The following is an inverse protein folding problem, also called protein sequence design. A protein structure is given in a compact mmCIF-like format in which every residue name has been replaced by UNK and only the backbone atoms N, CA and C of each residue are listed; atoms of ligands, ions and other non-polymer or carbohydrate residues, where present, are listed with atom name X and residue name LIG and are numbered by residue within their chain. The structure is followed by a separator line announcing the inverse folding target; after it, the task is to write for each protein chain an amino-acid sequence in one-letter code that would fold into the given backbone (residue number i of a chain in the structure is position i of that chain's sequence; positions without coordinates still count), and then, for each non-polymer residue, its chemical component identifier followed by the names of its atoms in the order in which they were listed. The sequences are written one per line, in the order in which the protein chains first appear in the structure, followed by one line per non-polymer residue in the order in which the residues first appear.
data_IF_272424606659
#
_entry.id   IF_272424606659
#
_cell.length_a   1.000
_cell.length_b   1.000
_cell.length_c   1.000
_cell.angle_alpha   90.00
_cell.angle_beta   90.00
_cell.angle_gamma   90.00
#
_symmetry.space_group_name_H-M   'P 1'
#
loop_
_entity.id
_entity.type
_entity.pdbx_description
1 polymer ?
#
# COMPACT_ATOMS: atom_id res chain seq x y z
N UNK A 1 20.23 -8.36 -5.63
CA UNK A 1 19.39 -8.85 -6.49
C UNK A 1 18.67 -7.16 -6.28
N UNK A 2 18.17 -7.11 -7.99
CA UNK A 2 17.18 -5.95 -7.87
C UNK A 2 16.18 -6.22 -7.45
N UNK A 3 15.37 -5.01 -6.28
CA UNK A 3 14.21 -5.45 -5.83
C UNK A 3 12.99 -4.45 -5.58
N UNK A 4 12.27 -4.20 -6.46
CA UNK A 4 10.89 -3.17 -6.38
C UNK A 4 9.67 -3.62 -5.50
N UNK A 5 9.90 -2.11 -5.08
CA UNK A 5 8.07 -2.90 -3.91
C UNK A 5 7.15 -2.25 -4.14
N UNK A 6 6.20 -3.19 -4.81
CA UNK A 6 4.67 -2.79 -5.06
C UNK A 6 3.30 -2.90 -3.38
N UNK A 7 3.70 -1.35 -2.97
CA UNK A 7 2.46 -1.71 -1.94
C UNK A 7 1.22 -0.95 -2.23
N UNK A 8 0.40 -1.68 -1.94
CA UNK A 8 -0.99 -1.60 -1.65
C UNK A 8 -1.05 -0.38 -0.64
N UNK A 9 -1.46 0.70 -0.24
CA UNK A 9 -1.58 1.48 0.51
C UNK A 9 -3.08 1.29 1.61
N UNK A 10 -4.02 1.08 0.32
CA UNK A 10 -4.90 0.56 1.94
C UNK A 10 -4.70 -0.37 2.40
N UNK A 11 -4.52 -1.66 1.83
CA UNK A 11 -4.32 -3.03 2.71
C UNK A 11 -3.41 -2.80 3.47
N UNK A 12 -2.50 -2.07 3.18
CA UNK A 12 -1.00 -2.16 4.14
C UNK A 12 -1.76 -0.98 5.36
N UNK A 13 -2.53 -0.62 5.07
CA UNK A 13 -3.25 0.89 6.17
C UNK A 13 -4.34 0.05 6.87
N UNK A 14 -5.66 -0.36 6.09
CA UNK A 14 -6.00 -1.16 7.19
C UNK A 14 -6.32 -2.51 7.59
N UNK A 15 -4.72 -3.72 7.04
CA UNK A 15 -4.28 -4.40 8.01
C UNK A 15 -3.26 -4.06 8.93
N UNK A 16 -2.52 -3.27 9.05
CA UNK A 16 -1.88 -3.16 10.38
C UNK A 16 -1.47 -1.53 10.90
N UNK A 17 -1.52 -0.71 10.55
CA UNK A 17 -2.03 0.61 10.71
C UNK A 17 -3.02 1.04 11.44
N UNK A 18 -4.15 0.99 10.64
CA UNK A 18 -5.36 1.40 11.63
C UNK A 18 -5.56 1.08 12.97
N UNK A 19 -5.63 2.11 13.53
CA UNK A 19 -6.01 1.82 15.19
C UNK A 19 -4.84 1.37 15.76
N UNK A 20 -3.56 1.88 15.44
CA UNK A 20 -1.70 1.51 16.22
C UNK A 20 -1.42 3.07 16.18
N UNK A 21 -0.40 2.81 16.71
CA UNK A 21 0.47 4.09 17.18
C UNK A 21 1.60 4.23 16.31
N UNK A 22 1.23 3.47 15.14
CA UNK A 22 2.53 2.64 14.04
C UNK A 22 2.60 2.94 12.43
N UNK A 23 1.13 4.45 12.91
CA UNK A 23 1.13 4.96 11.06
C UNK A 23 2.21 5.85 10.63
N UNK A 24 2.92 6.55 11.56
CA UNK A 24 4.11 7.38 11.24
C UNK A 24 5.46 6.40 10.39
N UNK A 25 5.07 4.97 9.66
CA UNK A 25 5.94 4.41 9.28
C UNK A 25 6.57 4.89 7.81
N UNK A 26 7.64 4.64 8.11
CA UNK A 26 9.38 4.82 7.12
C UNK A 26 9.01 3.35 6.39
N UNK A 27 8.60 3.41 5.12
CA UNK A 27 8.33 2.21 4.46
C UNK A 27 10.12 1.48 4.23
N UNK A 28 11.06 2.65 3.52
CA UNK A 28 12.09 2.07 3.49
C UNK A 28 13.26 1.22 4.41
N UNK A 29 12.68 2.01 6.06
CA UNK A 29 13.64 1.05 6.95
C UNK A 29 12.47 -0.19 7.09
N UNK A 30 11.24 0.33 7.10
CA UNK A 30 10.38 -1.01 6.82
C UNK A 30 10.85 -2.62 6.05
N UNK A 31 11.32 -2.42 5.03
CA UNK A 31 11.76 -3.20 3.90
C UNK A 31 13.30 -3.60 3.96
N UNK A 32 13.82 -2.68 4.37
CA UNK A 32 15.24 -2.97 5.04
C UNK A 32 15.50 -3.89 6.31
N UNK A 33 14.51 -3.88 7.11
CA UNK A 33 14.34 -4.55 8.20
C UNK A 33 13.87 -6.15 7.51
N UNK A 34 12.65 -6.27 6.91
CA UNK A 34 11.85 -7.53 6.87
C UNK A 34 13.06 -8.35 5.82
N UNK A 35 13.44 -8.13 4.79
CA UNK A 35 14.02 -7.99 3.63
C UNK A 35 15.65 -8.91 3.83
N UNK A 36 15.73 -10.31 3.43
CA UNK A 36 17.00 -10.56 3.80
C UNK A 36 18.29 -9.59 2.81
N UNK A 37 19.65 -9.37 3.19
CA UNK A 37 20.77 -8.44 2.63
C UNK A 37 20.88 -8.69 1.17
N UNK A 38 20.55 -9.75 0.71
CA UNK A 38 21.14 -10.05 -1.07
C UNK A 38 20.02 -8.95 -1.75
N UNK A 39 19.08 -8.58 -0.99
CA UNK A 39 17.47 -7.84 -1.45
C UNK A 39 18.20 -6.20 -1.74
N UNK A 40 18.72 -5.70 -3.05
CA UNK A 40 18.55 -4.26 -3.24
C UNK A 40 17.95 -3.61 -3.49
N UNK A 41 17.12 -2.82 -2.62
CA UNK A 41 15.76 -2.01 -2.83
C UNK A 41 15.94 -0.97 -3.72
N UNK A 42 15.89 -0.73 -5.01
CA UNK A 42 16.21 -0.05 -6.13
C UNK A 42 14.52 0.73 -5.92
N UNK A 43 13.52 0.53 -6.28
CA UNK A 43 12.26 1.28 -5.99
C UNK A 43 10.98 0.86 -4.80
N UNK A 44 10.26 1.78 -4.35
CA UNK A 44 9.14 1.53 -3.98
C UNK A 44 8.23 2.46 -4.11
N UNK A 45 7.22 1.53 -4.77
CA UNK A 45 5.66 1.91 -5.75
C UNK A 45 4.77 1.94 -4.59
N UNK A 46 4.35 2.85 -3.71
CA UNK A 46 2.81 3.02 -3.19
C UNK A 46 1.75 3.44 -3.95
N UNK A 47 0.79 2.65 -4.04
CA UNK A 47 -0.51 3.15 -4.30
C UNK A 47 -1.72 3.05 -3.62
N UNK A 48 -1.88 4.20 -3.97
CA UNK A 48 -3.33 5.43 -2.86
C UNK A 48 -4.54 5.67 -3.37
N UNK A 49 -4.99 6.08 -2.86
CA UNK A 49 -5.81 7.52 -3.59
C UNK A 49 -5.96 8.60 -2.26
N UNK A 50 -6.27 9.63 -2.81
CA UNK A 50 -6.12 11.33 -1.86
C UNK A 50 -7.53 10.91 -1.32
N UNK A 51 -7.84 10.92 0.30
CA UNK A 51 -8.78 11.25 0.86
C UNK A 51 -9.44 13.03 0.78
N UNK A 52 -10.72 12.89 0.62
CA UNK A 52 -11.55 13.87 1.02
C UNK A 52 -11.87 14.07 2.51
N UNK A 53 -12.11 15.18 2.19
CA UNK A 53 -12.64 16.06 3.94
C UNK A 53 -14.37 15.04 4.14
N UNK A 54 -13.98 14.37 5.21
CA UNK A 54 -15.09 13.50 5.78
C UNK A 54 -15.75 14.16 6.75
N UNK A 55 -17.37 14.14 7.01
CA UNK A 55 -17.77 14.36 8.67
C UNK A 55 -17.35 13.83 9.47
N UNK A 56 -17.03 11.76 9.44
CA UNK A 56 -16.80 11.82 10.52
C UNK A 56 -15.36 11.99 10.65
N UNK A 57 -14.53 11.93 9.90
CA UNK A 57 -13.40 12.63 10.13
C UNK A 57 -12.46 13.90 9.24
N UNK A 58 -13.10 14.90 9.98
CA UNK A 58 -12.89 16.11 9.06
C UNK A 58 -11.11 16.52 8.77
N UNK A 59 -10.41 15.42 9.42
CA UNK A 59 -8.64 15.83 9.57
C UNK A 59 -7.91 14.70 8.62
N UNK A 60 -8.09 13.83 8.27
CA UNK A 60 -8.29 12.46 8.08
C UNK A 60 -7.40 12.68 6.91
N UNK A 61 -7.59 13.46 5.78
CA UNK A 61 -7.25 13.81 4.50
C UNK A 61 -5.38 15.03 5.37
N UNK A 62 -5.83 15.85 5.95
CA UNK A 62 -4.80 16.51 6.46
C UNK A 62 -3.58 15.30 6.93
N UNK A 63 -3.89 14.51 7.80
CA UNK A 63 -2.59 13.56 8.25
C UNK A 63 -1.96 12.58 7.26
N UNK A 64 -3.27 12.09 5.87
CA UNK A 64 -2.45 11.34 5.16
C UNK A 64 -1.94 12.56 4.30
N UNK A 65 -2.03 13.54 4.09
CA UNK A 65 -1.20 14.46 3.61
C UNK A 65 0.27 14.88 4.09
N UNK A 66 0.39 14.44 5.07
CA UNK A 66 1.17 14.87 5.67
C UNK A 66 2.23 13.35 5.52
N UNK A 67 1.69 12.18 5.66
CA UNK A 67 2.26 11.30 5.63
C UNK A 67 2.67 10.70 4.30
N UNK A 68 1.90 10.95 3.29
CA UNK A 68 2.86 10.72 2.06
C UNK A 68 3.58 11.97 1.22
N UNK A 69 3.65 13.08 2.15
CA UNK A 69 4.63 14.10 2.17
C UNK A 69 6.25 13.53 3.05
N UNK A 70 5.79 13.14 3.86
CA UNK A 70 7.20 11.92 4.54
C UNK A 70 7.05 10.81 3.85
N UNK A 71 6.55 10.21 2.52
CA UNK A 71 7.03 8.89 2.04
C UNK A 71 7.91 9.61 1.02
N UNK A 72 7.28 10.64 0.50
CA UNK A 72 7.80 11.65 -0.83
C UNK A 72 9.51 12.05 -0.49
N UNK A 73 10.16 12.10 1.21
CA UNK A 73 10.86 12.49 1.44
C UNK A 73 12.35 11.00 1.24
N UNK A 74 11.65 9.75 1.14
CA UNK A 74 12.16 8.93 0.31
C UNK A 74 12.42 9.10 -0.69
N UNK A 75 14.28 9.10 -1.17
CA UNK A 75 14.56 8.73 -2.34
C UNK A 75 14.31 7.95 -3.29
N UNK A 76 13.63 6.36 -3.14
CA UNK A 76 13.52 5.49 -4.24
C UNK A 76 12.01 5.50 -4.16
N UNK A 77 11.06 6.17 -3.62
CA UNK A 77 9.80 6.22 -3.43
C UNK A 77 8.78 6.85 -4.14
N UNK A 78 8.09 6.70 -4.76
CA UNK A 78 6.69 6.48 -6.05
C UNK A 78 5.85 6.59 -5.88
N UNK A 79 4.97 7.76 -5.31
CA UNK A 79 3.48 7.72 -5.23
C UNK A 79 2.60 7.46 -6.45
N UNK A 80 1.60 5.81 -6.63
CA UNK A 80 0.68 5.78 -7.61
C UNK A 80 -0.84 6.41 -7.13
N UNK A 81 -1.21 7.17 -7.56
CA UNK A 81 -2.74 7.72 -7.57
C UNK A 81 -4.10 7.11 -8.27
N UNK A 82 -4.90 6.47 -7.18
CA UNK A 82 -5.86 6.23 -8.33
C UNK A 82 -7.05 7.52 -7.42
N UNK A 83 -8.16 7.14 -7.59
CA UNK A 83 -8.97 8.45 -7.06
C UNK A 83 -10.24 7.75 -6.33
N UNK A 84 -11.20 8.79 -5.45
CA UNK A 84 -12.22 8.48 -4.97
C UNK A 84 -13.48 9.13 -5.62
N UNK A 85 -14.21 8.39 -6.38
CA UNK A 85 -15.39 8.61 -6.34
C UNK A 85 -16.78 8.45 -6.12
N UNK A 86 -17.81 9.38 -6.11
CA UNK A 86 -18.73 9.65 -5.09
C UNK A 86 -19.87 9.70 -5.68
N UNK A 87 -20.53 8.80 -5.76
CA UNK A 87 -22.00 8.31 -6.94
C UNK A 87 -23.33 8.34 -5.38
N UNK A 88 -24.52 8.59 -6.16
CA UNK A 88 -25.39 8.19 -5.52
C UNK A 88 -26.32 6.91 -5.77
N UNK A 89 -26.31 6.24 -5.04
CA UNK A 89 -27.04 4.47 -5.45
C UNK A 89 -27.90 4.33 -4.48
N UNK A 90 -29.12 3.61 -4.91
CA UNK A 90 -29.92 2.67 -4.29
C UNK A 90 -29.32 1.41 -4.13
N UNK A 91 -29.90 1.19 -2.39
CA UNK A 91 -29.32 -0.01 -2.09
C UNK A 91 -30.34 -0.51 -1.57
N UNK A 92 -30.49 -1.88 -1.46
CA UNK A 92 -31.62 -2.21 -0.16
C UNK A 92 -31.46 -2.41 0.82
N UNK A 93 -32.55 -1.45 1.88
CA UNK A 93 -32.34 -1.49 3.42
C UNK A 93 -32.10 -2.75 4.24
N UNK A 94 -30.92 -3.35 4.59
CA UNK A 94 -30.91 -3.87 5.79
C UNK A 94 -32.13 -4.32 7.06
N UNK A 95 -33.06 -3.13 7.28
CA UNK A 95 -34.00 -2.76 8.14
C UNK A 95 -35.57 -2.11 7.77
N UNK A 96 -35.74 -2.96 6.50
CA UNK A 96 -36.76 -2.37 6.49
C UNK A 96 -37.80 -1.75 7.23
N UNK A 97 -39.05 -0.95 6.96
CA UNK A 97 -39.11 -0.29 6.36
C UNK A 97 -38.25 1.00 6.27
N UNK A 98 -37.70 1.70 5.40
CA UNK A 98 -38.04 1.61 4.02
C UNK A 98 -37.56 0.20 3.03
N UNK A 99 -37.95 -0.61 1.96
CA UNK A 99 -37.16 -1.46 1.46
C UNK A 99 -35.64 -1.14 1.09
N UNK A 100 -35.73 0.23 0.32
CA UNK A 100 -34.90 0.31 -0.58
C UNK A 100 -33.95 1.88 0.19
N UNK A 101 -32.61 1.99 0.07
CA UNK A 101 -32.48 3.81 0.57
C UNK A 101 -31.45 4.35 -0.28
N UNK A 102 -31.65 5.22 -0.27
CA UNK A 102 -30.53 6.08 -1.28
C UNK A 102 -29.47 6.43 -0.10
N UNK A 103 -28.48 6.47 -0.64
CA UNK A 103 -26.70 6.09 0.34
C UNK A 103 -26.03 6.83 -0.77
N UNK A 104 -24.97 8.16 -0.45
CA UNK A 104 -23.88 8.13 -1.30
C UNK A 104 -22.74 7.19 -0.89
N UNK A 105 -22.49 6.06 -1.92
CA UNK A 105 -21.25 4.98 -1.86
C UNK A 105 -19.87 6.10 -2.61
N UNK A 106 -18.88 6.05 -1.68
CA UNK A 106 -17.91 6.42 -1.32
C UNK A 106 -17.04 5.27 -2.06
N UNK A 107 -16.24 4.93 -3.49
CA UNK A 107 -15.23 4.26 -3.84
C UNK A 107 -13.92 4.73 -4.40
N UNK A 108 -13.10 3.67 -3.75
CA UNK A 108 -11.90 3.68 -4.66
C UNK A 108 -11.45 3.14 -5.84
N UNK A 109 -10.92 3.75 -6.82
CA UNK A 109 -10.96 3.47 -8.20
C UNK A 109 -9.19 3.57 -8.32
N UNK A 110 -8.72 2.35 -9.33
CA UNK A 110 -7.39 1.91 -9.84
C UNK A 110 -6.49 2.18 -9.18
N UNK A 111 -5.94 1.96 -7.82
CA UNK A 111 -4.82 1.50 -7.11
C UNK A 111 -4.67 0.04 -7.88
N UNK A 112 -5.95 -0.99 -7.31
CA UNK A 112 -5.08 -2.24 -7.99
C UNK A 112 -5.01 -2.20 -9.49
N UNK A 113 -5.12 -2.00 -10.39
CA UNK A 113 -5.38 -1.54 -11.42
C UNK A 113 -3.92 -1.26 -11.46
N UNK A 114 -3.61 -0.22 -11.30
CA UNK A 114 -2.14 0.92 -11.87
C UNK A 114 -1.36 -0.21 -10.74
N UNK A 115 -1.52 -0.85 -9.63
CA UNK A 115 -0.46 -2.11 -9.25
C UNK A 115 -0.24 -2.64 -9.56
N UNK A 116 -0.97 -3.35 -10.22
CA UNK A 116 -1.19 -4.80 -11.70
C UNK A 116 -0.62 -4.46 -12.65
N UNK A 117 -0.91 -2.99 -13.58
CA UNK A 117 -0.37 -2.74 -14.63
C UNK A 117 1.06 -2.48 -14.37
N UNK A 118 1.55 -1.39 -13.60
CA UNK A 118 3.18 -1.51 -12.97
C UNK A 118 3.50 -2.80 -12.77
N UNK A 119 3.81 -3.79 -12.34
CA UNK A 119 4.14 -4.77 -11.89
C UNK A 119 4.80 -5.59 -13.46
N UNK A 120 3.81 -5.67 -14.04
CA UNK A 120 3.56 -6.25 -15.53
C UNK A 120 4.64 -5.47 -16.47
N UNK A 121 3.97 -4.36 -16.38
CA UNK A 121 4.95 -3.40 -17.23
C UNK A 121 6.47 -3.17 -16.87
N UNK A 122 7.02 -2.99 -15.48
CA UNK A 122 8.24 -3.48 -14.97
C UNK A 122 8.72 -4.75 -15.41
N UNK A 123 8.42 -5.81 -15.04
CA UNK A 123 8.57 -7.05 -15.58
C UNK A 123 9.31 -6.95 -17.05
N UNK A 124 8.19 -6.60 -17.60
CA UNK A 124 8.54 -6.29 -19.06
C UNK A 124 9.62 -5.61 -19.32
N UNK A 125 9.71 -4.56 -19.12
CA UNK A 125 11.13 -3.89 -18.95
C UNK A 125 12.06 -3.65 -18.19
N UNK A 126 12.47 -5.17 -17.32
CA UNK A 126 13.14 -5.66 -17.01
C UNK A 126 13.71 -4.68 -16.11
N UNK A 127 13.08 -3.97 -15.20
CA UNK A 127 13.44 -3.31 -13.94
C UNK A 127 13.25 -3.96 -12.62
N UNK A 128 13.07 -4.90 -12.23
CA UNK A 128 13.38 -5.70 -11.45
C UNK A 128 14.04 -7.19 -11.59
N UNK A 129 14.62 -7.97 -10.71
CA UNK A 129 14.77 -8.91 -10.65
C UNK A 129 13.90 -9.86 -9.46
N UNK A 130 13.45 -9.43 -8.77
CA UNK A 130 12.49 -9.69 -7.68
C UNK A 130 11.25 -8.73 -7.49
N UNK A 131 10.43 -9.02 -7.59
CA UNK A 131 9.38 -7.94 -6.68
C UNK A 131 8.35 -8.58 -5.82
N UNK A 132 8.49 -7.42 -5.08
CA UNK A 132 7.83 -7.53 -3.55
C UNK A 132 6.55 -6.96 -3.40
N UNK A 133 5.44 -7.53 -3.04
CA UNK A 133 3.88 -7.24 -3.30
C UNK A 133 3.50 -7.06 -1.71
N UNK A 134 3.30 -5.64 -1.11
CA UNK A 134 2.80 -5.73 -0.51
C UNK A 134 1.45 -5.35 0.56
N UNK A 135 0.60 -6.26 0.01
CA UNK A 135 -0.91 -6.97 -0.13
C UNK A 135 -1.39 -7.89 0.52
N UNK A 136 -2.84 -7.91 0.51
CA UNK A 136 -3.48 -9.94 0.66
C UNK A 136 -4.97 -10.23 -0.04
N UNK A 137 -4.25 -8.71 -0.74
CA UNK A 137 -5.72 -8.69 -2.06
C UNK A 137 -6.01 -9.83 -2.77
N UNK A 138 -6.53 -11.01 -3.17
CA UNK A 138 -6.80 -11.97 -3.97
C UNK A 138 -6.69 -11.46 -5.30
N UNK A 139 -7.17 -10.33 -5.90
CA UNK A 139 -7.33 -9.44 -6.58
C UNK A 139 -5.44 -9.64 -7.68
N UNK A 140 -4.78 -9.54 -7.27
CA UNK A 140 -3.50 -9.78 -7.29
C UNK A 140 -3.05 -10.52 -8.35
N UNK A 141 -3.93 -11.81 -7.75
CA UNK A 141 -2.91 -12.82 -8.26
C UNK A 141 -3.15 -13.67 -9.69
N UNK A 142 -3.86 -12.88 -10.68
CA UNK A 142 -3.83 -12.79 -11.85
C UNK A 142 -2.43 -12.02 -12.40
N UNK A 143 -2.03 -11.05 -11.93
CA UNK A 143 -1.35 -10.17 -12.56
C UNK A 143 0.57 -11.03 -11.69
N UNK A 144 0.42 -11.36 -10.57
CA UNK A 144 1.34 -12.80 -10.17
C UNK A 144 1.53 -14.19 -11.05
N UNK A 145 0.59 -14.22 -11.75
CA UNK A 145 0.72 -15.41 -12.44
C UNK A 145 0.81 -15.25 -13.98
N UNK A 146 0.84 -14.16 -14.10
CA UNK A 146 0.91 -13.38 -15.87
C UNK A 146 2.75 -13.32 -15.77
N UNK A 147 2.99 -12.71 -14.73
CA UNK A 147 4.51 -12.53 -14.35
C UNK A 147 5.11 -13.68 -14.58
N UNK A 148 5.09 -14.77 -13.61
CA UNK A 148 4.87 -16.43 -13.52
C UNK A 148 5.35 -17.03 -14.88
N UNK A 149 4.44 -17.04 -15.75
CA UNK A 149 4.60 -17.37 -16.57
C UNK A 149 5.02 -17.07 -18.04
N UNK A 150 5.39 -15.43 -18.25
CA UNK A 150 5.96 -14.84 -18.73
C UNK A 150 7.26 -14.72 -18.76
N UNK A 151 7.73 -14.53 -17.60
CA UNK A 151 9.66 -14.33 -17.05
C UNK A 151 10.02 -15.64 -15.85
N UNK A 152 10.44 -16.62 -16.28
CA UNK A 152 11.18 -17.34 -15.61
C UNK A 152 12.35 -16.97 -14.57
N UNK A 153 12.85 -16.12 -14.80
CA UNK A 153 13.68 -15.58 -13.97
C UNK A 153 13.45 -14.16 -13.15
N UNK A 154 11.99 -13.64 -13.29
CA UNK A 154 11.85 -12.97 -12.15
C UNK A 154 11.13 -14.14 -10.66
N UNK A 155 11.58 -13.29 -9.40
CA UNK A 155 11.05 -14.00 -7.98
C UNK A 155 9.96 -13.06 -8.04
N UNK A 156 8.84 -13.60 -7.24
CA UNK A 156 7.95 -12.70 -6.85
C UNK A 156 8.06 -13.16 -5.35
N UNK A 157 7.66 -11.98 -4.49
CA UNK A 157 7.43 -12.45 -2.74
C UNK A 157 6.25 -11.38 -2.55
N UNK A 158 5.64 -11.89 -1.79
CA UNK A 158 4.53 -11.27 -0.86
C UNK A 158 4.54 -10.91 0.76
N UNK A 159 4.32 -9.78 0.83
CA UNK A 159 4.75 -9.18 2.48
C UNK A 159 2.96 -9.01 2.43
N UNK A 160 2.30 -9.84 3.60
CA UNK A 160 0.71 -9.14 4.09
C UNK A 160 1.07 -8.56 5.28
N UNK A 161 0.18 -7.77 5.30
CA UNK A 161 0.20 -6.38 6.13
C UNK A 161 -0.22 -7.50 7.53
N UNK A 162 -1.44 -8.21 7.26
CA UNK A 162 -1.50 -8.90 8.56
C UNK A 162 -1.80 -10.14 8.09
N UNK A 163 -1.95 -11.47 9.27
CA UNK A 163 -2.74 -12.79 8.83
C UNK A 163 -2.08 -13.64 7.77
N UNK A 164 -2.50 -14.59 7.44
CA UNK A 164 -1.62 -15.46 6.63
C UNK A 164 -1.90 -15.07 5.48
N UNK A 165 -1.36 -15.07 4.26
CA UNK A 165 -1.53 -14.80 2.91
C UNK A 165 -2.66 -15.89 2.34
N UNK A 166 -2.68 -15.64 1.47
CA UNK A 166 -4.81 -16.00 0.69
C UNK A 166 -3.71 -17.32 -0.27
N UNK A 167 -4.27 -17.70 -0.51
CA UNK A 167 -3.98 -19.10 -1.02
C UNK A 167 -3.97 -18.84 -2.49
N UNK A 168 -4.15 -18.32 -3.11
CA UNK A 168 -4.19 -17.61 -4.36
C UNK A 168 -2.91 -16.74 -4.25
N UNK A 169 -2.83 -16.02 -3.50
CA UNK A 169 -1.69 -15.25 -3.66
C UNK A 169 -0.27 -16.24 -3.72
N UNK A 170 -0.24 -16.80 -2.31
CA UNK A 170 0.89 -18.01 -2.36
C UNK A 170 1.29 -18.40 -2.93
N UNK A 171 0.74 -18.95 -4.16
CA UNK A 171 1.24 -20.22 -5.15
C UNK A 171 1.76 -19.46 -6.09
N UNK A 172 1.75 -18.38 -6.08
CA UNK A 172 2.57 -17.36 -7.24
C UNK A 172 3.89 -16.60 -6.54
N UNK A 173 4.10 -16.79 -5.13
CA UNK A 173 4.93 -16.41 -4.39
C UNK A 173 6.41 -17.42 -4.13
N UNK A 174 7.03 -17.09 -4.28
CA UNK A 174 8.57 -17.79 -4.10
C UNK A 174 8.93 -17.21 -2.57
N UNK A 175 8.76 -16.84 -1.60
CA UNK A 175 8.42 -16.71 -0.91
C UNK A 175 7.20 -15.70 -0.10
N UNK A 176 7.14 -15.86 1.09
CA UNK A 176 6.18 -15.01 1.83
C UNK A 176 6.63 -14.22 3.50
N UNK A 177 6.53 -13.10 3.73
CA UNK A 177 6.43 -12.73 5.47
C UNK A 177 5.38 -12.18 5.52
N UNK A 178 4.91 -12.05 6.50
CA UNK A 178 4.14 -11.14 7.58
C UNK A 178 4.66 -9.94 8.33
N UNK A 179 3.88 -8.95 8.10
CA UNK A 179 4.34 -7.40 8.92
C UNK A 179 3.99 -7.93 10.38
N UNK A 180 4.79 -7.96 11.51
CA UNK A 180 4.33 -8.06 12.76
C UNK A 180 4.49 -6.53 13.51
N UNK A 181 3.80 -6.56 15.29
CA UNK A 181 4.27 -5.01 15.35
C UNK A 181 6.00 -4.79 15.60
N UNK A 182 6.55 -5.75 15.77
CA UNK A 182 8.24 -5.78 16.32
C UNK A 182 8.66 -4.42 14.72
N UNK A 183 7.99 -5.15 13.76
CA UNK A 183 8.58 -4.41 12.50
C UNK A 183 8.49 -3.03 12.49
N UNK A 184 6.82 -3.26 12.99
CA UNK A 184 6.39 -1.75 12.65
C UNK A 184 6.85 -0.71 13.43
N UNK A 185 7.45 -1.29 14.89
CA UNK A 185 7.72 -0.98 15.63
C UNK A 185 9.26 0.19 15.54
N UNK A 186 10.33 -0.50 14.60
CA UNK A 186 11.45 -0.27 14.55
C UNK A 186 11.31 0.63 13.17
N UNK A 187 10.31 0.85 12.62
CA UNK A 187 10.45 1.04 11.21
C UNK A 187 9.52 2.80 11.12
N UNK A 188 9.90 3.35 12.33
CA UNK A 188 8.83 4.75 12.52
C UNK A 188 9.76 5.98 12.19
N UNK A 189 9.33 7.53 11.46
CA UNK A 189 9.55 8.12 10.85
C UNK A 189 10.01 8.73 12.01
N UNK A 190 11.30 10.15 12.05
CA UNK A 190 11.42 10.68 13.41
C UNK A 190 10.22 11.78 13.36
N UNK A 191 9.87 12.23 14.50
CA UNK A 191 9.10 13.09 14.67
C UNK A 191 8.84 14.40 14.06
N UNK A 192 9.66 14.52 13.66
CA UNK A 192 9.99 16.12 12.80
C UNK A 192 10.99 15.40 11.81
N UNK A 193 10.79 15.61 9.99
CA UNK A 193 11.53 15.88 9.35
C UNK A 193 12.19 16.94 8.62
N UNK A 194 13.28 16.93 8.55
CA UNK A 194 13.82 18.30 8.24
C UNK A 194 14.07 18.51 6.56
N UNK A 195 13.68 19.67 6.36
CA UNK A 195 13.64 19.78 4.61
C UNK A 195 14.34 20.82 4.32
N UNK A 196 15.89 20.87 3.33
CA UNK A 196 16.39 21.42 3.12
C UNK A 196 16.12 23.11 2.54
N UNK A 197 15.05 22.97 1.96
CA UNK A 197 14.09 23.93 1.02
C UNK A 197 13.09 24.12 1.23
N UNK A 198 12.63 23.49 2.23
CA UNK A 198 10.69 23.62 2.43
C UNK A 198 10.26 23.33 3.52
N UNK A 199 9.17 23.21 4.28
CA UNK A 199 9.00 23.39 5.60
C UNK A 199 8.70 22.28 6.04
N UNK A 200 9.52 21.95 7.42
CA UNK A 200 9.53 20.42 8.04
C UNK A 200 8.00 19.66 7.87
N UNK A 201 8.26 18.39 7.78
CA UNK A 201 6.93 17.61 8.25
C UNK A 201 6.98 17.02 9.52
N UNK A 202 5.75 16.99 10.27
CA UNK A 202 5.95 16.30 11.31
C UNK A 202 4.78 15.91 11.62
N UNK A 203 4.57 14.70 12.38
CA UNK A 203 3.94 13.52 12.66
C UNK A 203 2.63 14.11 13.61
N UNK A 204 1.59 13.96 12.32
CA UNK A 204 0.65 14.36 12.83
C UNK A 204 0.01 13.91 14.64
N UNK A 205 -0.60 15.11 15.55
CA UNK A 205 -0.45 14.69 17.18
C UNK A 205 -1.44 13.46 17.44
N UNK A 206 -2.52 12.79 16.53
CA UNK A 206 -3.79 11.82 16.66
C UNK A 206 -3.06 10.48 15.64
N UNK A 207 -1.44 10.51 15.68
CA UNK A 207 -0.80 9.37 15.41
C UNK A 207 0.05 8.59 15.82
#
# INVERSE_FOLDING_TARGET
MRTTIYVDGFNLYYGCLKNTDFKWLNLQVLFSHILARHHSINRICYFTAVLRKSEHDPRAHLRQKAYLNALQTLPNLEIHYGKFLRHQVRMPNANPPPKIVEVFKMEEKGSDVNLSVHLLNDAWKDRYDCAVLVTNDSDMAEAMRLVKKGFNNKKLALITPRGRPTAGLKRYADFAKTIDDADLAVAQFPYRIKRPVASDIYKPQSW
#
